data_IF_310898090596
#
_entry.id   IF_310898090596
#
_cell.length_a   1.000
_cell.length_b   1.000
_cell.length_c   1.000
_cell.angle_alpha   90.00
_cell.angle_beta   90.00
_cell.angle_gamma   90.00
#
_symmetry.space_group_name_H-M   'P 1'
#
loop_
_entity.id
_entity.type
_entity.pdbx_description
1 polymer ?
#
# COMPACT_ATOMS: atom_id res chain seq x y z
N UNK A 1 10.14 -8.09 -13.89
CA UNK A 1 10.46 -7.59 -12.54
C UNK A 1 12.18 -7.70 -12.66
N UNK A 2 12.73 -6.87 -12.74
CA UNK A 2 13.98 -6.44 -12.56
C UNK A 2 14.75 -7.77 -11.44
N UNK A 3 15.82 -7.99 -12.11
CA UNK A 3 16.27 -9.21 -11.12
C UNK A 3 16.01 -10.58 -10.47
N UNK A 4 14.97 -11.05 -11.17
CA UNK A 4 14.35 -12.60 -10.75
C UNK A 4 15.41 -13.50 -11.78
N UNK A 5 15.65 -14.40 -10.55
CA UNK A 5 16.29 -15.72 -11.18
C UNK A 5 15.00 -16.47 -11.44
N UNK A 6 15.46 -17.61 -12.48
CA UNK A 6 14.35 -18.57 -12.06
C UNK A 6 14.85 -19.93 -11.26
N UNK A 7 13.70 -20.42 -10.49
CA UNK A 7 14.10 -21.55 -10.13
C UNK A 7 14.15 -23.01 -10.53
N UNK A 8 14.97 -23.76 -10.08
CA UNK A 8 15.66 -24.84 -10.36
C UNK A 8 15.40 -25.91 -10.69
N UNK A 9 15.38 -26.66 -11.48
CA UNK A 9 14.09 -27.75 -12.22
C UNK A 9 14.08 -28.57 -11.15
N UNK A 10 14.83 -29.30 -10.29
CA UNK A 10 14.65 -30.05 -9.33
C UNK A 10 13.75 -30.00 -8.36
N UNK A 11 13.43 -28.37 -7.60
CA UNK A 11 12.87 -27.53 -7.05
C UNK A 11 11.40 -27.45 -7.88
N UNK A 12 11.58 -27.05 -8.94
CA UNK A 12 10.32 -26.67 -9.69
C UNK A 12 9.23 -27.73 -10.05
N UNK A 13 10.21 -29.29 -10.00
CA UNK A 13 9.43 -30.51 -9.92
C UNK A 13 8.43 -30.74 -8.58
N UNK A 14 8.88 -30.47 -7.70
CA UNK A 14 8.08 -30.76 -6.19
C UNK A 14 6.70 -29.59 -6.23
N UNK A 15 6.48 -28.87 -7.35
CA UNK A 15 4.80 -27.82 -7.33
C UNK A 15 4.58 -27.72 -8.02
N UNK A 16 3.18 -27.87 -8.12
CA UNK A 16 2.37 -27.86 -8.98
C UNK A 16 1.60 -26.40 -9.63
N UNK A 17 2.02 -25.70 -10.89
CA UNK A 17 1.51 -24.95 -11.41
C UNK A 17 0.23 -24.17 -10.87
N UNK A 18 -0.04 -23.15 -10.28
CA UNK A 18 -1.51 -22.52 -10.61
C UNK A 18 -1.50 -21.12 -10.86
N UNK A 19 -2.33 -20.67 -11.95
CA UNK A 19 -2.21 -19.38 -12.53
C UNK A 19 -3.12 -18.67 -11.81
N UNK A 20 -2.70 -17.42 -11.16
CA UNK A 20 -3.56 -16.44 -10.27
C UNK A 20 -3.12 -14.86 -10.73
N UNK A 21 -3.99 -15.14 -12.17
CA UNK A 21 -3.62 -13.85 -12.64
C UNK A 21 -4.23 -12.78 -12.66
N UNK A 22 -5.44 -13.01 -12.69
CA UNK A 22 -6.78 -11.43 -12.59
C UNK A 22 -7.63 -12.31 -11.45
N UNK A 23 -7.75 -11.68 -10.15
CA UNK A 23 -8.77 -11.36 -9.21
C UNK A 23 -9.72 -11.24 -9.31
N UNK A 24 -11.21 -11.37 -8.98
CA UNK A 24 -12.42 -10.80 -8.85
C UNK A 24 -12.46 -9.54 -8.17
N UNK A 25 -12.16 -8.35 -8.78
CA UNK A 25 -12.33 -7.45 -7.81
C UNK A 25 -13.67 -6.86 -7.63
N UNK A 26 -15.13 -7.10 -8.33
CA UNK A 26 -16.22 -7.17 -7.93
C UNK A 26 -16.87 -7.51 -6.91
N UNK A 27 -16.87 -8.81 -6.90
CA UNK A 27 -16.96 -10.20 -5.73
C UNK A 27 -16.72 -9.73 -4.16
N UNK A 28 -15.13 -9.40 -4.37
CA UNK A 28 -14.31 -9.35 -3.52
C UNK A 28 -14.78 -8.19 -2.88
N UNK A 29 -15.01 -6.68 -2.96
CA UNK A 29 -15.26 -5.58 -3.01
C UNK A 29 -16.82 -5.78 -2.52
N UNK A 30 -17.79 -6.73 -3.06
CA UNK A 30 -18.99 -6.89 -2.46
C UNK A 30 -19.26 -7.21 -1.34
N UNK A 31 -18.28 -8.44 -0.94
CA UNK A 31 -18.18 -9.36 0.36
C UNK A 31 -17.61 -8.19 1.25
N UNK A 32 -16.61 -7.40 0.99
CA UNK A 32 -15.99 -6.20 1.97
C UNK A 32 -16.97 -5.44 2.60
N UNK A 33 -17.63 -4.85 1.34
CA UNK A 33 -18.64 -3.71 1.59
C UNK A 33 -19.68 -4.52 2.36
N UNK A 34 -20.19 -5.29 2.42
CA UNK A 34 -21.17 -6.25 2.88
C UNK A 34 -20.67 -6.27 4.93
N UNK A 35 -19.59 -6.63 4.64
CA UNK A 35 -18.50 -7.17 6.21
C UNK A 35 -19.21 -5.61 6.85
N UNK A 36 -19.00 -4.88 6.25
CA UNK A 36 -18.87 -3.37 6.68
C UNK A 36 -20.31 -2.61 7.14
N UNK A 37 -21.35 -3.25 6.74
CA UNK A 37 -22.57 -2.80 7.41
C UNK A 37 -23.17 -2.41 5.89
N UNK A 38 -22.85 -2.54 4.96
CA UNK A 38 -23.32 -1.81 3.43
C UNK A 38 -24.43 -2.49 3.15
N UNK A 39 -25.71 -2.48 2.62
CA UNK A 39 -26.80 -2.49 2.49
C UNK A 39 -26.65 -2.91 0.59
N UNK A 40 -26.54 -2.16 -0.07
CA UNK A 40 -26.27 -1.69 -1.31
C UNK A 40 -24.98 -2.02 -1.88
N UNK A 41 -24.23 -3.32 -1.19
CA UNK A 41 -22.77 -3.21 -1.43
C UNK A 41 -22.87 -4.07 -2.81
N UNK A 42 -23.73 -4.83 -3.28
CA UNK A 42 -23.70 -5.15 -4.84
C UNK A 42 -23.59 -4.51 -5.90
N UNK A 43 -24.47 -3.09 -5.67
CA UNK A 43 -24.44 -2.42 -6.44
C UNK A 43 -23.22 -1.16 -7.04
N UNK A 44 -23.13 -0.95 -5.53
CA UNK A 44 -21.62 -0.27 -5.18
C UNK A 44 -20.63 -0.81 -5.72
N UNK A 45 -20.06 -1.92 -5.68
CA UNK A 45 -19.05 -2.81 -5.91
C UNK A 45 -18.93 -2.75 -7.07
N UNK A 46 -19.86 -3.16 -7.68
CA UNK A 46 -19.99 -3.00 -9.57
C UNK A 46 -19.42 -1.56 -10.18
N UNK A 47 -20.24 -0.34 -9.22
CA UNK A 47 -19.81 0.81 -9.84
C UNK A 47 -18.44 0.96 -9.41
N UNK A 48 -18.22 0.58 -8.54
CA UNK A 48 -16.82 1.38 -8.03
C UNK A 48 -15.58 0.61 -8.93
N UNK A 49 -15.33 -0.49 -9.09
CA UNK A 49 -14.69 -1.44 -10.01
C UNK A 49 -14.97 -0.97 -11.39
N UNK A 50 -15.92 -0.62 -12.06
CA UNK A 50 -16.13 0.13 -13.24
C UNK A 50 -15.69 1.25 -13.32
N UNK A 51 -15.90 2.25 -12.32
CA UNK A 51 -15.03 3.19 -12.32
C UNK A 51 -13.33 3.46 -12.29
N UNK A 52 -12.68 2.38 -11.61
CA UNK A 52 -10.68 2.12 -11.34
C UNK A 52 -10.95 1.58 -12.79
N UNK A 53 -11.58 0.54 -13.40
CA UNK A 53 -11.22 0.18 -14.65
C UNK A 53 -11.62 0.77 -15.75
N UNK A 54 -12.01 2.11 -15.85
CA UNK A 54 -12.48 2.58 -16.92
C UNK A 54 -11.49 3.85 -16.29
N UNK A 55 -11.15 4.44 -15.37
CA UNK A 55 -10.25 5.51 -14.98
C UNK A 55 -8.35 4.46 -15.26
N UNK A 56 -8.21 3.37 -15.63
CA UNK A 56 -7.15 2.48 -16.02
C UNK A 56 -6.94 2.65 -17.46
N UNK A 57 -8.16 2.82 -18.09
CA UNK A 57 -7.97 2.37 -19.59
C UNK A 57 -8.28 4.19 -20.05
N UNK A 58 -9.14 4.77 -19.52
CA UNK A 58 -9.20 6.32 -19.86
C UNK A 58 -7.99 7.55 -19.57
N UNK A 59 -7.31 7.10 -18.61
CA UNK A 59 -6.60 8.36 -18.21
C UNK A 59 -5.05 7.59 -18.84
N UNK A 60 -4.03 9.15 -18.99
CA UNK A 60 -3.15 9.06 -19.52
C UNK A 60 -1.99 8.05 -18.44
N UNK A 61 -1.12 7.28 -19.44
CA UNK A 61 -0.44 6.11 -18.18
C UNK A 61 0.64 7.19 -17.43
N UNK A 62 0.50 6.60 -16.33
CA UNK A 62 1.48 7.42 -15.56
C UNK A 62 1.56 6.21 -14.61
N UNK A 63 3.44 6.48 -14.62
CA UNK A 63 3.59 5.22 -13.23
C UNK A 63 3.30 5.16 -11.84
N UNK A 64 2.65 6.57 -11.19
CA UNK A 64 2.04 6.82 -9.82
C UNK A 64 0.77 6.26 -9.72
N UNK A 65 -0.15 6.33 -10.51
CA UNK A 65 -1.23 5.55 -10.50
C UNK A 65 -1.25 4.61 -10.28
N UNK A 66 -2.21 4.04 -9.64
CA UNK A 66 -2.09 2.70 -8.59
C UNK A 66 -3.91 2.20 -8.55
N UNK A 67 -4.57 1.35 -9.81
CA UNK A 67 -5.81 1.03 -9.78
C UNK A 67 -6.01 -0.45 -9.59
N UNK A 68 -5.29 -0.44 -8.84
CA UNK A 68 -5.35 -2.09 -8.65
C UNK A 68 -6.01 -2.88 -7.41
N UNK A 69 -6.08 -3.88 -6.91
CA UNK A 69 -7.03 -4.17 -5.49
C UNK A 69 -6.82 -3.58 -4.25
N UNK A 70 -5.14 -2.62 -4.11
CA UNK A 70 -5.07 -1.97 -3.06
C UNK A 70 -5.88 -1.19 -2.65
N UNK A 71 -5.44 0.01 -4.19
CA UNK A 71 -6.35 1.11 -4.36
C UNK A 71 -7.62 1.03 -3.92
N UNK A 72 -8.63 -0.11 -4.52
CA UNK A 72 -9.71 -1.00 -4.26
C UNK A 72 -10.24 -0.97 -2.67
N UNK A 73 -9.07 -1.93 -2.22
CA UNK A 73 -9.05 -1.74 -0.61
C UNK A 73 -9.10 -0.48 0.38
N UNK A 74 -8.13 0.97 -0.03
CA UNK A 74 -8.32 1.79 0.64
C UNK A 74 -9.61 2.55 0.57
N UNK A 75 -10.13 2.86 -0.45
CA UNK A 75 -11.11 3.03 -0.48
C UNK A 75 -12.49 2.37 0.38
N UNK A 76 -12.86 1.03 -0.12
CA UNK A 76 -13.75 0.79 1.05
C UNK A 76 -12.83 0.79 2.17
N UNK A 77 -11.98 0.88 2.67
CA UNK A 77 -11.51 1.10 3.89
C UNK A 77 -11.96 2.41 4.82
N UNK A 78 -11.61 3.53 3.69
CA UNK A 78 -12.87 4.84 3.98
C UNK A 78 -13.61 4.62 4.28
N UNK A 79 -14.48 4.17 3.32
CA UNK A 79 -15.69 4.39 3.23
C UNK A 79 -16.34 3.54 4.49
N UNK A 80 -16.00 2.45 4.77
CA UNK A 80 -16.13 2.16 6.60
C UNK A 80 -15.98 3.11 7.34
N UNK A 81 -15.43 4.01 7.82
CA UNK A 81 -14.92 4.65 8.83
C UNK A 81 -15.73 5.86 8.51
N UNK A 82 -16.09 6.41 7.33
CA UNK A 82 -17.31 6.90 6.96
C UNK A 82 -18.88 6.58 7.05
N UNK A 83 -19.12 5.44 7.05
CA UNK A 83 -20.26 4.67 7.55
C UNK A 83 -20.66 4.48 9.00
N UNK A 84 -19.50 5.03 9.30
CA UNK A 84 -19.28 4.23 11.40
C UNK A 84 -19.93 6.06 11.49
N UNK A 85 -19.09 7.40 11.14
CA UNK A 85 -19.43 8.47 11.49
C UNK A 85 -20.65 9.04 10.87
N UNK A 86 -21.30 8.64 9.50
CA UNK A 86 -22.45 9.16 9.61
C UNK A 86 -23.36 7.87 9.09
N UNK A 87 -23.94 7.44 9.81
CA UNK A 87 -24.51 6.26 9.81
C UNK A 87 -26.01 6.49 8.71
N UNK A 88 -26.62 7.30 8.70
CA UNK A 88 -28.21 7.96 7.74
C UNK A 88 -27.57 8.10 6.70
N UNK A 89 -26.61 8.76 6.33
CA UNK A 89 -25.89 8.98 4.87
C UNK A 89 -26.46 7.72 3.85
N UNK A 90 -26.56 8.73 2.83
CA UNK A 90 -26.63 7.39 1.71
C UNK A 90 -25.12 6.35 1.60
N UNK A 91 -25.21 5.18 1.13
CA UNK A 91 -24.03 4.71 0.72
C UNK A 91 -23.41 5.23 0.06
N UNK A 92 -24.20 5.48 -1.24
CA UNK A 92 -23.94 5.87 -2.51
C UNK A 92 -23.16 6.58 -2.65
N UNK A 93 -23.43 8.00 -1.60
CA UNK A 93 -22.99 9.47 -1.53
C UNK A 93 -21.18 9.09 -0.90
N UNK A 94 -21.38 8.36 0.07
CA UNK A 94 -20.21 7.86 1.29
C UNK A 94 -18.96 7.18 0.06
N UNK A 95 -19.45 5.80 -0.40
CA UNK A 95 -18.25 5.76 -1.26
C UNK A 95 -18.13 6.44 -2.75
N UNK A 96 -18.89 7.49 -3.05
CA UNK A 96 -18.37 8.68 -4.12
C UNK A 96 -17.30 9.31 -3.43
N UNK A 97 -17.63 9.73 -2.05
CA UNK A 97 -17.14 10.65 -1.50
C UNK A 97 -15.51 10.14 -1.27
N UNK A 98 -15.55 9.24 -0.77
CA UNK A 98 -14.43 8.68 -0.91
C UNK A 98 -13.49 8.37 -2.11
N UNK A 99 -14.11 7.48 -3.04
CA UNK A 99 -13.54 7.28 -4.16
C UNK A 99 -13.01 8.74 -4.59
N UNK A 100 -14.02 9.92 -4.98
CA UNK A 100 -13.30 10.80 -5.42
C UNK A 100 -12.22 11.40 -5.03
N UNK A 101 -11.84 11.69 -3.49
CA UNK A 101 -10.87 11.92 -2.49
C UNK A 101 -9.45 10.92 -3.39
N UNK A 102 -9.32 9.70 -3.34
CA UNK A 102 -8.63 8.87 -3.45
C UNK A 102 -8.17 9.49 -5.07
N UNK A 103 -8.99 9.27 -5.75
CA UNK A 103 -8.28 10.33 -6.94
C UNK A 103 -7.89 11.57 -7.24
N UNK A 104 -8.31 11.89 -6.45
CA UNK A 104 -7.51 13.56 -5.95
C UNK A 104 -6.42 13.72 -5.14
N UNK A 105 -6.47 12.94 -4.31
CA UNK A 105 -5.17 12.45 -3.22
C UNK A 105 -3.83 12.74 -4.00
N UNK A 106 -3.91 11.89 -5.41
CA UNK A 106 -2.77 12.23 -6.47
C UNK A 106 -2.01 13.33 -6.77
N UNK A 107 -2.39 14.55 -6.06
CA UNK A 107 -2.43 16.22 -5.74
C UNK A 107 -2.05 16.69 -4.48
N UNK A 108 -2.74 16.25 -3.68
CA UNK A 108 -3.12 16.62 -2.41
C UNK A 108 -1.55 16.34 -0.97
N UNK A 109 -0.90 15.66 -1.36
CA UNK A 109 -0.04 14.72 0.17
C UNK A 109 0.82 15.61 -0.23
N UNK A 110 1.19 16.65 -0.45
CA UNK A 110 2.60 17.40 -0.60
C UNK A 110 2.39 18.67 0.40
N UNK A 111 1.38 18.74 1.40
CA UNK A 111 1.27 19.84 2.18
C UNK A 111 0.64 19.27 3.82
N UNK A 112 1.19 18.30 4.26
CA UNK A 112 1.68 17.91 5.50
C UNK A 112 2.77 18.46 6.26
N UNK A 113 2.23 19.30 7.37
CA UNK A 113 4.04 19.49 8.09
C UNK A 113 4.16 18.13 9.12
N UNK A 114 5.40 17.42 8.82
CA UNK A 114 5.77 16.62 8.96
C UNK A 114 6.05 17.25 10.53
N UNK A 115 5.36 17.13 11.65
CA UNK A 115 5.40 16.97 13.10
C UNK A 115 6.42 15.89 13.62
N UNK A 116 7.46 15.99 14.48
CA UNK A 116 8.67 15.05 14.98
C UNK A 116 8.83 14.26 13.47
N UNK A 117 9.77 15.08 12.52
CA UNK A 117 10.86 14.03 11.77
C UNK A 117 11.96 13.36 12.72
N UNK A 118 11.84 12.25 12.78
CA UNK A 118 13.37 11.29 13.80
C UNK A 118 14.54 11.85 13.01
N UNK A 119 14.23 11.35 11.46
CA UNK A 119 15.42 11.61 10.59
C UNK A 119 15.27 11.83 8.64
N UNK A 120 15.98 11.90 8.37
CA UNK A 120 16.32 12.42 6.86
C UNK A 120 17.46 11.92 6.50
N UNK A 121 16.77 10.35 5.20
CA UNK A 121 18.01 9.99 4.91
C UNK A 121 18.07 9.88 3.12
N UNK A 122 19.65 9.75 2.67
CA UNK A 122 19.81 9.33 1.19
C UNK A 122 20.20 7.97 1.62
N UNK A 123 18.68 7.37 0.37
CA UNK A 123 19.40 5.69 0.67
C UNK A 123 20.32 5.05 -0.28
N UNK A 124 20.38 5.99 -1.53
CA UNK A 124 22.04 6.15 -2.36
C UNK A 124 23.14 6.28 -1.80
N UNK A 125 23.25 7.14 -0.96
CA UNK A 125 24.30 6.96 -0.11
C UNK A 125 24.86 5.84 0.81
N UNK A 126 24.21 5.06 0.94
CA UNK A 126 24.11 3.56 2.01
C UNK A 126 24.08 2.70 0.98
N UNK A 127 24.97 1.77 1.41
CA UNK A 127 25.27 0.40 0.79
C UNK A 127 24.21 -0.28 1.43
N UNK A 128 23.68 -1.20 0.55
CA UNK A 128 22.22 -2.31 1.23
C UNK A 128 22.74 -3.05 2.83
N UNK A 129 23.82 -3.15 2.74
CA UNK A 129 24.10 -3.96 4.29
C UNK A 129 24.20 -2.93 4.95
N UNK A 130 24.28 -2.13 4.82
CA UNK A 130 24.85 -0.91 5.86
C UNK A 130 23.20 -0.42 6.37
N UNK A 131 22.27 -0.33 5.53
CA UNK A 131 21.32 -0.19 5.43
C UNK A 131 20.02 -1.05 6.07
N UNK A 132 19.90 -2.55 5.73
CA UNK A 132 18.95 -3.25 6.08
C UNK A 132 19.50 -3.83 7.17
N UNK A 133 21.10 -4.23 7.20
CA UNK A 133 21.47 -4.97 8.29
C UNK A 133 22.32 -6.33 7.42
N UNK A 134 23.60 -6.88 7.83
CA UNK A 134 24.34 -7.78 7.12
C UNK A 134 24.30 -9.21 8.22
N UNK A 135 24.31 -10.11 7.41
CA UNK A 135 24.87 -11.35 8.39
C UNK A 135 25.63 -12.03 8.82
N UNK A 136 27.12 -12.04 9.34
CA UNK A 136 28.49 -12.22 9.26
C UNK A 136 28.49 -13.50 9.82
N UNK A 137 28.95 -14.12 8.59
CA UNK A 137 29.45 -15.54 8.76
C UNK A 137 30.32 -15.94 9.95
N UNK A 138 31.15 -15.20 9.60
CA UNK A 138 32.59 -15.13 10.39
C UNK A 138 32.42 -15.04 11.81
N UNK A 139 31.58 -14.28 12.28
CA UNK A 139 31.20 -14.03 13.57
C UNK A 139 29.89 -14.98 14.42
N UNK A 140 29.52 -15.64 13.45
CA UNK A 140 27.85 -15.76 13.16
C UNK A 140 26.85 -15.01 13.89
N UNK A 141 26.98 -13.75 13.86
CA UNK A 141 26.29 -12.65 14.58
C UNK A 141 25.49 -11.88 13.33
N UNK A 142 24.38 -11.51 13.57
CA UNK A 142 23.44 -10.57 13.01
C UNK A 142 24.16 -8.91 13.53
N UNK A 143 24.27 -8.06 12.35
CA UNK A 143 25.11 -6.85 12.87
C UNK A 143 23.35 -5.81 12.46
N UNK A 144 22.88 -4.95 13.50
CA UNK A 144 21.60 -4.43 13.06
C UNK A 144 22.12 -3.02 12.73
N UNK A 145 21.63 -2.42 11.91
CA UNK A 145 22.35 -0.99 11.17
C UNK A 145 21.00 -0.14 10.93
N UNK A 146 21.40 1.07 10.41
CA UNK A 146 21.16 2.50 10.07
C UNK A 146 18.89 2.38 10.35
N UNK A 147 18.33 1.81 9.61
CA UNK A 147 17.08 1.54 9.56
C UNK A 147 16.66 0.68 10.55
N UNK A 148 17.36 -0.33 11.05
CA UNK A 148 16.76 -0.97 11.66
C UNK A 148 17.18 -0.76 13.73
N UNK A 149 17.88 0.06 13.58
CA UNK A 149 17.95 0.97 14.88
C UNK A 149 17.32 2.24 14.78
N UNK A 150 16.90 2.88 13.67
CA UNK A 150 15.69 3.91 13.35
C UNK A 150 14.43 3.41 14.32
N UNK A 151 13.93 2.50 13.62
CA UNK A 151 12.78 1.69 13.38
C UNK A 151 12.73 1.32 15.37
N UNK A 152 13.94 0.67 15.52
CA UNK A 152 13.98 0.16 17.01
C UNK A 152 13.53 1.74 17.77
N UNK A 153 14.12 2.64 17.52
CA UNK A 153 13.79 3.97 18.75
C UNK A 153 12.41 4.80 18.39
N UNK A 154 12.03 4.71 17.12
CA UNK A 154 10.08 4.91 16.70
C UNK A 154 9.61 3.77 17.76
N UNK A 155 9.66 2.93 17.87
CA UNK A 155 9.18 1.95 18.62
C UNK A 155 9.07 2.08 19.90
N UNK A 156 10.28 2.35 20.66
CA UNK A 156 10.14 2.53 21.74
C UNK A 156 9.41 3.98 21.99
N UNK A 157 9.25 5.06 21.46
CA UNK A 157 8.55 5.76 22.38
C UNK A 157 7.27 5.42 21.74
N UNK A 158 6.83 5.73 23.48
CA UNK A 158 5.16 5.64 24.29
C UNK A 158 4.58 6.54 23.62
N UNK A 159 5.02 7.50 23.61
CA UNK A 159 3.85 8.82 23.07
C UNK A 159 2.86 8.97 21.32
N UNK A 160 1.92 9.37 21.56
CA UNK A 160 1.03 9.39 20.88
C UNK A 160 1.21 10.15 19.85
N UNK A 161 2.85 10.61 19.60
CA UNK A 161 2.96 11.32 18.54
C UNK A 161 2.99 10.29 17.11
N UNK A 162 3.19 10.78 16.10
CA UNK A 162 3.46 10.16 14.78
C UNK A 162 5.06 10.72 14.35
N UNK A 163 5.80 9.62 14.13
CA UNK A 163 6.88 9.64 13.81
C UNK A 163 7.32 9.77 12.18
N UNK A 164 8.48 10.46 11.89
CA UNK A 164 8.33 10.44 10.37
C UNK A 164 9.91 10.34 10.10
N UNK A 165 10.07 9.43 8.84
CA UNK A 165 11.25 9.23 8.33
C UNK A 165 11.21 9.77 6.39
N UNK A 166 11.67 10.67 6.59
CA UNK A 166 12.29 10.85 5.68
C UNK A 166 12.90 10.25 4.57
N UNK A 167 13.18 9.93 3.18
CA UNK A 167 13.75 8.93 2.74
C UNK A 167 14.63 10.40 1.05
N UNK A 168 14.98 11.02 1.13
CA UNK A 168 15.45 11.72 -0.16
C UNK A 168 16.37 11.19 -1.06
N UNK A 169 16.41 11.33 -2.41
CA UNK A 169 16.68 10.67 -3.70
C UNK A 169 16.14 10.23 -4.50
N UNK A 170 16.34 9.67 -5.47
CA UNK A 170 15.30 8.80 -6.54
C UNK A 170 15.50 7.72 -5.58
N UNK A 171 13.89 6.90 -6.26
CA UNK A 171 13.83 5.83 -5.91
C UNK A 171 14.43 4.40 -7.17
N UNK A 172 15.12 4.08 -6.70
CA UNK A 172 16.01 2.48 -7.35
C UNK A 172 15.40 1.40 -7.32
N UNK A 173 15.09 0.46 -7.80
CA UNK A 173 14.57 -0.83 -8.62
C UNK A 173 15.71 -1.89 -8.46
N UNK A 174 16.50 -1.72 -8.43
CA UNK A 174 18.22 -2.21 -8.65
C UNK A 174 18.63 -2.67 -7.46
#
# INVERSE_FOLDING_TARGET
YAGRTELPDNLKALFRPVAVMIPDQALIAEIRLFSFGFKEGYTLSKKMVATFKLSSEQLSSQDHYEFGMRAVNTVISAARNLKHDFPDESEESLLLRDLSEEMTSLKKRRAEKFDNLICKLNLISIPYGDLYGTYDAATNGWKNEVLMLMMRDCIRDESAQKHWIIYEGSVDAY
#
